data_IF_109727089954
#
_entry.id   IF_109727089954
#
_cell.length_a   1.000
_cell.length_b   1.000
_cell.length_c   1.000
_cell.angle_alpha   90.00
_cell.angle_beta   90.00
_cell.angle_gamma   90.00
#
_symmetry.space_group_name_H-M   'P 1'
#
loop_
_entity.id
_entity.type
_entity.pdbx_description
1 polymer ?
2 branched ?
3 non-polymer ?
4 non-polymer ?
5 water ?
#
# COMPACT_ATOMS: atom_id res chain seq x y z
N UNK A 1 -21.65 9.93 6.97
CA UNK A 1 -21.76 9.08 5.77
C UNK A 1 -20.98 7.72 6.02
N UNK A 2 -19.75 7.40 5.56
CA UNK A 2 -19.13 6.05 5.63
C UNK A 2 -18.56 5.30 6.91
N UNK A 3 -17.67 4.30 6.58
CA UNK A 3 -16.84 3.47 7.47
C UNK A 3 -16.19 4.17 8.67
N UNK A 4 -16.48 3.52 9.82
CA UNK A 4 -16.05 4.03 11.13
C UNK A 4 -14.63 3.64 11.59
N UNK A 5 -14.12 4.09 12.74
CA UNK A 5 -12.78 3.73 13.13
C UNK A 5 -12.65 2.23 13.39
N UNK A 6 -11.51 1.61 13.10
CA UNK A 6 -11.28 0.22 13.50
C UNK A 6 -9.82 0.12 13.99
N UNK A 7 -9.43 -1.10 14.38
CA UNK A 7 -8.05 -1.42 14.71
C UNK A 7 -7.91 -2.90 14.36
N UNK A 8 -6.97 -3.14 13.46
CA UNK A 8 -6.69 -4.41 12.91
C UNK A 8 -5.35 -4.91 13.52
N UNK A 9 -5.47 -6.03 14.32
CA UNK A 9 -4.34 -6.79 14.86
C UNK A 9 -3.82 -8.01 14.13
N UNK A 10 -4.58 -8.60 13.23
CA UNK A 10 -4.20 -9.59 12.20
C UNK A 10 -3.91 -11.00 12.67
N UNK A 11 -4.77 -11.32 13.66
CA UNK A 11 -4.77 -12.59 14.40
C UNK A 11 -6.13 -13.26 14.23
N UNK A 12 -7.15 -12.59 13.70
CA UNK A 12 -8.36 -13.31 13.48
C UNK A 12 -8.88 -12.79 12.16
N UNK A 13 -9.21 -13.77 11.30
CA UNK A 13 -9.93 -13.48 10.08
C UNK A 13 -11.43 -13.55 10.47
N UNK A 14 -12.12 -12.55 9.91
CA UNK A 14 -13.55 -12.61 9.91
C UNK A 14 -14.16 -11.80 8.75
N UNK A 15 -15.39 -12.21 8.42
CA UNK A 15 -16.20 -11.62 7.39
C UNK A 15 -16.61 -10.16 7.53
N UNK A 16 -16.77 -9.70 6.27
CA UNK A 16 -17.06 -8.31 5.88
C UNK A 16 -16.01 -7.30 6.32
N UNK A 17 -14.79 -7.62 5.86
CA UNK A 17 -13.60 -6.87 6.29
C UNK A 17 -12.61 -6.36 5.25
N UNK A 18 -12.08 -7.40 4.61
CA UNK A 18 -10.91 -7.42 3.74
C UNK A 18 -11.07 -8.55 2.79
N UNK A 19 -10.64 -8.35 1.55
CA UNK A 19 -10.67 -9.32 0.47
C UNK A 19 -9.35 -9.28 -0.31
N UNK A 20 -8.96 -10.43 -0.85
CA UNK A 20 -7.66 -10.62 -1.49
C UNK A 20 -7.86 -10.61 -3.00
N UNK A 21 -6.90 -10.13 -3.79
CA UNK A 21 -7.07 -10.17 -5.22
C UNK A 21 -6.58 -11.54 -5.71
N UNK A 22 -7.30 -12.23 -6.59
CA UNK A 22 -6.86 -13.54 -7.02
C UNK A 22 -7.12 -13.91 -8.50
N UNK A 23 -6.12 -14.48 -9.19
CA UNK A 23 -6.34 -14.99 -10.52
C UNK A 23 -6.42 -13.94 -11.64
N UNK A 24 -6.16 -12.67 -11.36
CA UNK A 24 -6.14 -11.70 -12.41
C UNK A 24 -4.90 -10.81 -12.23
N UNK A 25 -4.39 -10.22 -13.31
CA UNK A 25 -3.28 -9.27 -13.34
C UNK A 25 -3.82 -7.83 -13.54
N UNK A 26 -3.40 -6.74 -12.83
CA UNK A 26 -3.86 -5.37 -13.12
C UNK A 26 -3.32 -4.88 -14.45
N UNK A 27 -2.28 -5.57 -14.92
CA UNK A 27 -1.72 -5.34 -16.22
C UNK A 27 -0.94 -4.03 -16.31
N UNK A 28 -0.79 -3.50 -17.50
CA UNK A 28 0.06 -2.34 -17.73
C UNK A 28 1.52 -2.61 -17.30
N UNK A 29 1.71 -2.04 -16.07
CA UNK A 29 2.99 -2.00 -15.37
C UNK A 29 3.05 -2.92 -14.14
N UNK A 30 2.08 -3.79 -13.83
CA UNK A 30 2.13 -4.76 -12.77
C UNK A 30 2.34 -6.08 -13.51
N UNK A 31 3.53 -6.58 -13.26
CA UNK A 31 4.02 -7.73 -13.99
C UNK A 31 3.82 -9.04 -13.26
N UNK A 32 2.68 -9.18 -12.57
CA UNK A 32 2.44 -10.38 -11.80
C UNK A 32 0.96 -10.60 -11.66
N UNK A 33 0.53 -11.86 -11.44
CA UNK A 33 -0.89 -12.20 -11.18
C UNK A 33 -1.10 -12.14 -9.68
N UNK A 34 -2.20 -11.55 -9.21
CA UNK A 34 -2.54 -11.56 -7.82
C UNK A 34 -3.01 -12.92 -7.42
N UNK A 35 -2.40 -13.39 -6.36
CA UNK A 35 -2.71 -14.65 -5.78
C UNK A 35 -3.14 -14.41 -4.35
N UNK A 36 -4.37 -14.89 -4.17
CA UNK A 36 -4.97 -15.05 -2.86
C UNK A 36 -4.00 -15.86 -2.00
N UNK A 37 -3.36 -16.90 -2.57
CA UNK A 37 -2.44 -17.71 -1.78
C UNK A 37 -1.12 -17.11 -1.37
N UNK A 38 -0.92 -15.88 -1.84
CA UNK A 38 0.22 -15.07 -1.48
C UNK A 38 -0.08 -14.05 -0.40
N UNK A 39 -1.25 -14.15 0.22
CA UNK A 39 -1.70 -13.41 1.40
C UNK A 39 -1.84 -14.48 2.55
N UNK A 40 -0.90 -14.45 3.48
CA UNK A 40 -0.72 -15.43 4.52
C UNK A 40 -0.78 -14.60 5.79
N UNK A 41 -1.47 -15.14 6.81
CA UNK A 41 -1.56 -14.40 8.07
C UNK A 41 -0.74 -15.32 8.92
N UNK A 42 0.21 -14.76 9.72
CA UNK A 42 0.97 -15.58 10.67
C UNK A 42 0.34 -15.67 12.07
N UNK A 43 0.86 -16.70 12.70
CA UNK A 43 0.40 -17.08 14.01
C UNK A 43 0.80 -16.15 15.15
N UNK A 44 1.68 -15.19 14.83
CA UNK A 44 2.03 -14.06 15.67
C UNK A 44 1.31 -12.74 15.25
N UNK A 45 0.56 -12.83 14.16
CA UNK A 45 -0.41 -11.83 13.79
C UNK A 45 -0.02 -10.65 12.97
N UNK A 46 0.55 -11.08 11.85
CA UNK A 46 1.03 -10.16 10.85
C UNK A 46 0.69 -10.77 9.50
N UNK A 47 0.05 -9.95 8.69
CA UNK A 47 -0.23 -10.25 7.32
C UNK A 47 1.16 -10.34 6.64
N UNK A 48 1.32 -11.32 5.79
CA UNK A 48 2.56 -11.55 5.09
C UNK A 48 2.16 -11.77 3.64
N UNK A 49 2.40 -10.71 2.88
CA UNK A 49 2.19 -10.68 1.44
C UNK A 49 3.46 -11.15 0.76
N UNK A 50 3.37 -11.92 -0.33
CA UNK A 50 4.56 -12.41 -0.96
C UNK A 50 4.62 -12.33 -2.48
N UNK A 51 5.87 -12.28 -2.94
CA UNK A 51 6.16 -12.30 -4.35
C UNK A 51 6.93 -13.60 -4.63
N UNK A 52 6.39 -14.40 -5.56
CA UNK A 52 6.91 -15.71 -5.88
C UNK A 52 6.87 -16.04 -7.39
N UNK A 53 7.75 -16.95 -7.85
CA UNK A 53 7.76 -17.41 -9.23
C UNK A 53 6.95 -18.69 -9.26
N UNK A 54 5.95 -18.65 -10.14
CA UNK A 54 5.10 -19.77 -10.49
C UNK A 54 5.86 -20.73 -11.49
N UNK A 55 6.42 -20.01 -12.48
CA UNK A 55 7.15 -20.52 -13.61
C UNK A 55 8.37 -19.56 -13.76
N UNK A 56 9.33 -19.77 -14.65
CA UNK A 56 10.58 -19.02 -14.72
C UNK A 56 10.48 -17.44 -14.71
N UNK A 57 10.05 -16.78 -15.81
CA UNK A 57 9.86 -15.35 -15.78
C UNK A 57 8.31 -15.10 -15.73
N UNK A 58 7.71 -15.75 -14.74
CA UNK A 58 6.31 -15.69 -14.52
C UNK A 58 6.25 -15.73 -13.01
N UNK A 59 5.77 -14.59 -12.54
CA UNK A 59 5.67 -14.29 -11.13
C UNK A 59 4.25 -13.96 -10.70
N UNK A 60 4.02 -14.28 -9.46
CA UNK A 60 2.75 -14.03 -8.86
C UNK A 60 3.09 -13.10 -7.73
N UNK A 61 2.12 -12.24 -7.38
CA UNK A 61 2.24 -11.23 -6.33
C UNK A 61 1.02 -11.22 -5.38
N UNK A 62 0.85 -10.24 -4.45
CA UNK A 62 -0.21 -10.24 -3.44
C UNK A 62 -0.94 -8.92 -3.14
N UNK A 63 -2.28 -8.89 -3.06
CA UNK A 63 -3.07 -7.71 -2.72
C UNK A 63 -4.16 -7.97 -1.67
N UNK A 64 -4.33 -7.12 -0.67
CA UNK A 64 -5.45 -7.21 0.29
C UNK A 64 -6.22 -5.84 0.30
N UNK A 65 -7.55 -5.89 0.39
CA UNK A 65 -8.43 -4.75 0.23
C UNK A 65 -9.60 -4.73 1.19
N UNK A 66 -9.96 -3.57 1.75
CA UNK A 66 -11.06 -3.53 2.68
C UNK A 66 -12.39 -3.66 1.95
N UNK A 67 -13.37 -4.43 2.41
CA UNK A 67 -14.69 -4.46 1.77
C UNK A 67 -15.42 -3.09 1.77
N UNK A 68 -15.32 -2.32 2.90
CA UNK A 68 -15.89 -0.99 3.05
C UNK A 68 -14.87 0.07 2.64
N UNK A 69 -15.32 1.32 2.70
CA UNK A 69 -14.67 2.53 2.32
C UNK A 69 -14.62 3.47 3.50
N UNK A 70 -13.60 4.28 3.39
CA UNK A 70 -13.13 5.08 4.49
C UNK A 70 -12.81 6.42 3.98
N UNK A 71 -13.21 7.34 4.83
CA UNK A 71 -12.89 8.72 4.55
C UNK A 71 -11.72 9.44 5.30
N UNK A 72 -12.14 10.63 5.55
CA UNK A 72 -11.38 11.63 6.24
C UNK A 72 -10.98 11.17 7.66
N UNK A 73 -9.71 11.18 7.98
CA UNK A 73 -9.27 10.75 9.30
C UNK A 73 -7.83 10.25 9.25
N UNK A 74 -7.48 9.66 10.39
CA UNK A 74 -6.12 9.19 10.57
C UNK A 74 -5.91 7.70 10.28
N UNK A 75 -4.98 7.53 9.35
CA UNK A 75 -4.56 6.24 8.85
C UNK A 75 -3.15 5.84 9.31
N UNK A 76 -3.06 4.70 9.97
CA UNK A 76 -1.87 4.15 10.58
C UNK A 76 -1.50 2.70 10.28
N UNK A 77 -0.29 2.41 9.82
CA UNK A 77 0.23 1.06 9.56
C UNK A 77 1.51 0.84 10.35
N UNK A 78 1.76 -0.36 10.86
CA UNK A 78 3.08 -0.77 11.33
C UNK A 78 3.44 -1.75 10.21
N UNK A 79 4.53 -1.48 9.52
CA UNK A 79 4.95 -2.30 8.38
C UNK A 79 6.45 -2.36 8.06
N UNK A 80 6.75 -3.50 7.48
CA UNK A 80 8.07 -3.88 7.05
C UNK A 80 8.01 -4.25 5.59
N UNK A 81 8.43 -3.36 4.66
CA UNK A 81 8.58 -3.66 3.25
C UNK A 81 9.72 -4.62 2.81
N UNK A 82 9.57 -5.07 1.56
CA UNK A 82 10.58 -5.83 0.88
C UNK A 82 11.59 -4.88 0.20
N UNK A 83 12.83 -5.19 0.44
CA UNK A 83 13.92 -4.52 -0.19
C UNK A 83 14.23 -5.46 -1.39
N UNK A 84 14.46 -4.99 -2.64
CA UNK A 84 14.87 -5.74 -3.83
C UNK A 84 14.55 -4.81 -5.00
N UNK A 85 15.33 -4.70 -6.09
CA UNK A 85 14.93 -3.89 -7.24
C UNK A 85 13.63 -4.35 -7.92
N UNK A 86 13.05 -3.35 -8.56
CA UNK A 86 11.91 -3.50 -9.46
C UNK A 86 10.56 -3.82 -8.88
N UNK A 87 10.38 -3.51 -7.59
CA UNK A 87 9.19 -3.83 -6.83
C UNK A 87 8.58 -2.67 -6.04
N UNK A 88 7.30 -2.69 -5.65
CA UNK A 88 6.73 -1.75 -4.69
C UNK A 88 5.96 -2.52 -3.58
N UNK A 89 6.00 -1.92 -2.41
CA UNK A 89 5.31 -2.29 -1.19
C UNK A 89 4.47 -1.07 -0.82
N UNK A 90 3.16 -1.20 -0.72
CA UNK A 90 2.35 -0.08 -0.40
C UNK A 90 1.22 -0.40 0.55
N UNK A 91 0.69 0.72 1.03
CA UNK A 91 -0.54 0.97 1.77
C UNK A 91 -1.09 2.33 1.26
N UNK A 92 -2.31 2.20 0.75
CA UNK A 92 -3.07 3.30 0.18
C UNK A 92 -4.57 3.21 0.38
N UNK A 93 -5.22 4.26 -0.08
CA UNK A 93 -6.67 4.30 -0.13
C UNK A 93 -6.99 4.42 -1.64
N UNK A 94 -8.02 3.72 -2.09
CA UNK A 94 -8.35 3.80 -3.47
C UNK A 94 -9.84 3.63 -3.82
N UNK A 95 -10.19 4.46 -4.82
CA UNK A 95 -11.42 4.33 -5.55
C UNK A 95 -11.12 4.73 -6.97
N UNK A 96 -11.99 4.28 -7.85
CA UNK A 96 -11.70 4.36 -9.21
C UNK A 96 -12.98 4.13 -9.96
N UNK A 97 -12.93 4.26 -11.27
CA UNK A 97 -14.02 3.90 -12.17
C UNK A 97 -14.51 2.48 -11.98
N UNK A 98 -13.46 1.75 -11.62
CA UNK A 98 -13.38 0.37 -11.17
C UNK A 98 -14.47 0.06 -10.13
N UNK A 99 -14.77 1.07 -9.33
CA UNK A 99 -15.69 1.11 -8.19
C UNK A 99 -16.84 2.04 -8.49
N UNK A 100 -16.84 2.68 -9.65
CA UNK A 100 -17.86 3.59 -10.11
C UNK A 100 -17.73 5.02 -9.62
N UNK A 101 -16.50 5.47 -9.29
CA UNK A 101 -16.25 6.86 -8.85
C UNK A 101 -15.06 7.54 -9.61
N UNK A 102 -14.79 8.83 -9.25
CA UNK A 102 -13.55 9.48 -9.65
C UNK A 102 -12.37 8.75 -8.95
N UNK A 103 -11.29 8.55 -9.71
CA UNK A 103 -10.13 7.88 -9.16
C UNK A 103 -9.44 8.83 -8.17
N UNK A 104 -9.70 8.48 -6.92
CA UNK A 104 -9.07 9.10 -5.75
C UNK A 104 -8.25 8.08 -4.90
N UNK A 105 -7.01 8.48 -4.58
CA UNK A 105 -6.06 7.67 -3.86
C UNK A 105 -5.16 8.61 -3.07
N UNK A 106 -4.74 8.36 -1.83
CA UNK A 106 -3.53 9.03 -1.34
C UNK A 106 -2.61 7.78 -1.17
N UNK A 107 -1.29 7.77 -0.94
CA UNK A 107 -0.45 6.57 -0.80
C UNK A 107 0.89 6.79 -0.14
N UNK A 108 1.49 5.68 0.31
CA UNK A 108 2.82 5.56 0.90
C UNK A 108 3.52 4.48 0.09
N UNK A 109 4.61 4.74 -0.58
CA UNK A 109 5.27 3.68 -1.33
C UNK A 109 6.73 3.50 -0.96
N UNK A 110 6.99 2.23 -0.75
CA UNK A 110 8.35 1.75 -0.55
C UNK A 110 8.84 1.11 -1.87
N UNK A 111 9.82 1.78 -2.51
CA UNK A 111 10.35 1.24 -3.77
C UNK A 111 11.45 0.27 -3.38
N UNK A 112 11.30 -1.07 -3.48
CA UNK A 112 12.27 -2.05 -3.01
C UNK A 112 13.73 -1.71 -3.22
N UNK A 113 13.94 -0.95 -4.30
CA UNK A 113 15.21 -0.45 -4.72
C UNK A 113 15.83 0.52 -3.70
N UNK A 114 15.07 1.37 -3.04
CA UNK A 114 15.57 2.12 -1.92
C UNK A 114 14.56 2.16 -0.81
N UNK A 115 14.88 1.36 0.21
CA UNK A 115 14.03 1.36 1.37
C UNK A 115 14.65 2.17 2.54
N UNK A 116 15.48 3.20 2.22
CA UNK A 116 15.84 4.25 3.19
C UNK A 116 15.12 5.58 2.81
N UNK A 117 14.09 5.34 2.00
CA UNK A 117 13.27 6.31 1.34
C UNK A 117 11.87 5.69 1.12
N UNK A 118 10.93 6.66 1.16
CA UNK A 118 9.49 6.42 0.97
C UNK A 118 9.03 7.43 -0.03
N UNK A 119 7.96 7.10 -0.71
CA UNK A 119 7.33 7.94 -1.67
C UNK A 119 5.92 8.21 -1.23
N UNK A 120 5.61 9.45 -0.98
CA UNK A 120 4.27 9.95 -0.67
C UNK A 120 3.59 10.41 -1.95
N UNK A 121 2.46 9.84 -2.41
CA UNK A 121 1.76 10.44 -3.54
C UNK A 121 0.25 10.55 -3.32
N UNK A 122 -0.54 11.27 -4.13
CA UNK A 122 -2.00 11.21 -4.14
C UNK A 122 -2.42 11.70 -5.51
N UNK A 123 -3.65 11.28 -5.70
CA UNK A 123 -4.35 11.35 -6.96
C UNK A 123 -5.74 11.87 -6.69
N UNK A 124 -6.12 12.97 -7.31
CA UNK A 124 -7.50 13.42 -7.22
C UNK A 124 -8.07 13.36 -8.63
N UNK A 125 -9.10 12.50 -8.82
CA UNK A 125 -9.84 12.40 -10.07
C UNK A 125 -8.86 12.19 -11.22
N UNK A 126 -8.06 11.16 -11.15
CA UNK A 126 -7.11 10.90 -12.20
C UNK A 126 -5.85 11.75 -12.07
N UNK A 127 -5.80 13.00 -11.65
CA UNK A 127 -4.52 13.70 -11.63
C UNK A 127 -3.80 13.48 -10.31
N UNK A 128 -2.61 12.93 -10.51
CA UNK A 128 -1.67 12.60 -9.46
C UNK A 128 -0.40 13.37 -9.71
N UNK A 129 0.76 12.71 -9.67
CA UNK A 129 1.95 13.47 -9.99
C UNK A 129 2.36 14.48 -8.96
N UNK A 130 2.19 14.02 -7.74
CA UNK A 130 2.37 14.81 -6.55
C UNK A 130 3.43 14.18 -5.60
N UNK A 131 4.20 13.22 -6.17
CA UNK A 131 5.17 12.41 -5.45
C UNK A 131 6.27 13.14 -4.66
N UNK A 132 6.39 12.74 -3.40
CA UNK A 132 7.36 13.27 -2.52
C UNK A 132 8.17 12.11 -2.00
N UNK A 133 9.43 12.09 -2.35
CA UNK A 133 10.33 11.11 -1.78
C UNK A 133 10.91 11.73 -0.53
N UNK A 134 10.63 11.15 0.62
CA UNK A 134 11.27 11.64 1.80
C UNK A 134 12.26 10.54 2.08
N UNK A 135 13.29 10.94 2.79
CA UNK A 135 14.35 10.04 3.17
C UNK A 135 14.08 9.84 4.66
N UNK A 136 13.88 8.58 5.05
CA UNK A 136 13.64 8.29 6.45
C UNK A 136 15.02 7.98 6.90
N UNK A 137 15.55 8.33 8.06
CA UNK A 137 16.95 7.98 8.30
C UNK A 137 17.30 6.52 8.71
N UNK A 138 16.60 5.51 8.15
CA UNK A 138 16.71 4.12 8.52
C UNK A 138 16.36 3.30 7.28
N UNK A 139 16.45 1.97 7.50
CA UNK A 139 16.06 1.03 6.49
C UNK A 139 14.68 0.61 6.97
N UNK A 140 13.64 0.92 6.21
CA UNK A 140 12.27 0.50 6.48
C UNK A 140 12.05 -0.99 6.60
N UNK A 141 12.99 -1.68 5.96
CA UNK A 141 12.89 -3.10 5.84
C UNK A 141 13.63 -3.88 6.87
N UNK A 142 14.32 -3.22 7.79
CA UNK A 142 14.99 -3.99 8.85
C UNK A 142 14.01 -4.14 10.03
N UNK A 143 12.80 -3.59 9.92
CA UNK A 143 11.88 -3.58 11.02
C UNK A 143 10.61 -2.83 10.78
N UNK A 144 9.78 -2.88 11.84
CA UNK A 144 8.44 -2.31 12.03
C UNK A 144 8.53 -0.94 12.65
N UNK A 145 8.00 -0.07 11.77
CA UNK A 145 7.81 1.35 11.95
C UNK A 145 6.38 1.67 11.55
N UNK A 146 5.91 2.72 12.23
CA UNK A 146 4.60 3.27 11.97
C UNK A 146 4.57 4.45 11.03
N UNK A 147 3.63 4.32 10.12
CA UNK A 147 3.42 5.19 8.97
C UNK A 147 1.93 5.64 8.98
N UNK A 148 1.76 6.94 9.14
CA UNK A 148 0.45 7.54 9.17
C UNK A 148 0.35 8.59 8.09
N UNK A 149 -0.88 8.71 7.62
CA UNK A 149 -1.26 9.93 6.93
C UNK A 149 -2.63 10.32 7.52
N UNK A 150 -2.66 11.64 7.80
CA UNK A 150 -3.89 12.28 8.17
C UNK A 150 -4.58 12.88 6.91
N UNK A 151 -5.53 12.14 6.34
CA UNK A 151 -6.32 12.65 5.23
C UNK A 151 -7.38 13.59 5.82
N UNK A 152 -7.38 14.89 5.41
CA UNK A 152 -8.38 15.88 5.77
C UNK A 152 -9.03 16.57 4.57
N UNK A 153 -10.11 17.39 4.63
CA UNK A 153 -10.58 18.18 3.49
C UNK A 153 -9.59 19.23 2.97
N UNK A 154 -8.73 19.81 3.81
CA UNK A 154 -7.85 20.89 3.35
C UNK A 154 -6.38 20.58 3.04
N UNK A 155 -5.96 19.45 3.67
CA UNK A 155 -4.57 19.01 3.67
C UNK A 155 -4.57 17.53 3.92
N UNK A 156 -3.40 16.91 3.65
CA UNK A 156 -3.05 15.52 3.94
C UNK A 156 -1.71 15.73 4.63
N UNK A 157 -1.56 15.18 5.81
CA UNK A 157 -0.32 15.16 6.53
C UNK A 157 0.31 13.75 6.47
N UNK A 158 1.63 13.53 6.54
CA UNK A 158 2.30 12.19 6.57
C UNK A 158 3.34 12.18 7.63
N UNK A 159 3.30 11.10 8.37
CA UNK A 159 4.06 10.93 9.58
C UNK A 159 4.91 9.68 9.60
N UNK A 160 6.18 9.71 9.92
CA UNK A 160 6.89 8.44 10.05
C UNK A 160 7.29 8.46 11.51
N UNK A 161 6.87 7.42 12.21
CA UNK A 161 7.11 7.21 13.61
C UNK A 161 6.78 8.38 14.56
N UNK A 162 5.64 8.93 14.14
CA UNK A 162 5.01 10.08 14.77
C UNK A 162 5.65 11.42 14.48
N UNK A 163 6.35 11.46 13.38
CA UNK A 163 7.01 12.66 12.99
C UNK A 163 6.52 13.05 11.62
N UNK A 164 6.00 14.26 11.63
CA UNK A 164 5.57 14.87 10.42
C UNK A 164 6.70 15.10 9.42
N UNK A 165 6.46 14.32 8.39
CA UNK A 165 7.23 14.25 7.17
C UNK A 165 6.67 14.97 5.95
N UNK A 166 5.35 15.15 5.71
CA UNK A 166 4.87 15.89 4.52
C UNK A 166 3.42 16.34 4.66
N UNK A 167 3.10 17.53 4.17
CA UNK A 167 1.71 17.97 4.17
C UNK A 167 1.49 18.31 2.71
N UNK A 168 0.24 18.10 2.29
CA UNK A 168 -0.29 18.34 0.96
C UNK A 168 -1.42 19.33 1.20
N UNK A 169 -1.44 20.29 0.27
CA UNK A 169 -2.27 21.48 0.35
C UNK A 169 -3.22 21.85 -0.79
N UNK A 170 -3.08 21.34 -2.00
CA UNK A 170 -3.88 21.73 -3.13
C UNK A 170 -4.43 20.42 -3.61
N UNK A 171 -5.67 20.58 -4.04
CA UNK A 171 -6.57 19.52 -4.53
C UNK A 171 -6.46 18.12 -3.91
N UNK A 172 -7.07 18.07 -2.73
CA UNK A 172 -6.99 16.93 -1.83
C UNK A 172 -8.15 15.93 -2.18
N UNK A 173 -7.96 14.52 -2.20
CA UNK A 173 -9.00 13.54 -2.62
C UNK A 173 -10.26 13.67 -1.73
N UNK A 174 -11.44 13.41 -2.28
CA UNK A 174 -12.66 13.61 -1.48
C UNK A 174 -13.68 12.50 -1.62
N UNK A 175 -13.27 11.44 -2.35
CA UNK A 175 -14.12 10.27 -2.43
C UNK A 175 -13.55 9.25 -1.41
N UNK A 176 -14.38 8.65 -0.53
CA UNK A 176 -14.01 7.49 0.32
C UNK A 176 -13.56 6.26 -0.45
N UNK A 177 -12.49 5.61 -0.04
CA UNK A 177 -11.99 4.48 -0.78
C UNK A 177 -11.66 3.36 0.15
N UNK A 178 -11.22 2.29 -0.48
CA UNK A 178 -10.74 1.07 0.19
C UNK A 178 -9.29 1.31 0.62
N UNK A 179 -8.98 0.65 1.72
CA UNK A 179 -7.62 0.56 2.24
C UNK A 179 -7.10 -0.73 1.57
N UNK A 180 -5.91 -0.55 1.00
CA UNK A 180 -5.22 -1.52 0.16
C UNK A 180 -3.72 -1.56 0.42
N UNK A 181 -3.24 -2.78 0.53
CA UNK A 181 -1.83 -3.07 0.74
C UNK A 181 -1.46 -4.02 -0.38
N UNK A 182 -0.22 -3.92 -0.88
CA UNK A 182 0.25 -4.91 -1.85
C UNK A 182 1.77 -4.89 -2.05
N UNK A 183 2.19 -5.94 -2.75
CA UNK A 183 3.55 -6.27 -3.14
C UNK A 183 3.49 -6.69 -4.61
N UNK A 184 4.09 -5.98 -5.53
CA UNK A 184 4.10 -6.29 -6.96
C UNK A 184 5.41 -5.75 -7.52
N UNK A 185 5.67 -6.33 -8.65
CA UNK A 185 6.84 -6.09 -9.47
C UNK A 185 6.25 -5.46 -10.73
N UNK A 186 7.10 -4.68 -11.37
CA UNK A 186 6.70 -3.85 -12.50
C UNK A 186 7.49 -4.04 -13.80
N UNK A 187 6.94 -3.55 -14.94
CA UNK A 187 7.47 -3.59 -16.32
C UNK A 187 7.38 -2.21 -16.94
N UNK A 188 8.39 -1.73 -17.67
CA UNK A 188 8.29 -0.42 -18.35
C UNK A 188 8.91 0.71 -17.53
N UNK A 189 8.37 0.87 -16.33
CA UNK A 189 8.92 1.76 -15.30
C UNK A 189 10.36 1.43 -14.82
N UNK A 190 11.38 1.05 -15.59
CA UNK A 190 12.75 0.74 -15.10
C UNK A 190 13.53 1.84 -14.42
N UNK A 191 13.03 2.93 -14.92
CA UNK A 191 13.23 4.30 -14.55
C UNK A 191 12.82 4.61 -13.11
N UNK A 192 11.58 4.28 -12.71
CA UNK A 192 11.12 4.61 -11.38
C UNK A 192 11.47 3.55 -10.33
N UNK A 193 11.26 2.32 -10.78
CA UNK A 193 11.41 1.21 -9.87
C UNK A 193 12.75 0.51 -9.93
N UNK A 194 13.40 0.66 -11.05
CA UNK A 194 14.56 -0.15 -11.29
C UNK A 194 14.00 -1.36 -12.03
N UNK A 195 14.84 -2.31 -12.36
CA UNK A 195 14.39 -3.48 -13.08
C UNK A 195 14.25 -4.61 -12.04
N UNK A 196 13.09 -5.34 -11.94
CA UNK A 196 13.06 -6.53 -11.13
C UNK A 196 13.93 -7.60 -11.83
N UNK A 197 14.85 -8.04 -11.01
CA UNK A 197 15.85 -9.05 -11.35
C UNK A 197 15.46 -10.53 -11.23
N UNK A 198 14.17 -10.72 -11.01
CA UNK A 198 13.62 -12.05 -10.92
C UNK A 198 13.73 -12.68 -9.54
N UNK A 199 14.34 -12.04 -8.56
CA UNK A 199 14.57 -12.64 -7.26
C UNK A 199 13.29 -12.90 -6.48
N UNK A 200 13.09 -14.04 -5.81
CA UNK A 200 11.86 -14.33 -5.06
C UNK A 200 12.18 -15.58 -4.19
N UNK A 201 11.41 -15.86 -3.12
CA UNK A 201 10.24 -15.10 -2.74
C UNK A 201 10.58 -13.85 -1.98
N UNK A 202 9.78 -12.82 -2.21
CA UNK A 202 9.97 -11.56 -1.49
C UNK A 202 8.72 -11.40 -0.63
N UNK A 203 8.74 -10.67 0.47
CA UNK A 203 7.53 -10.49 1.25
C UNK A 203 7.54 -9.17 2.02
N UNK A 204 6.39 -8.52 2.10
CA UNK A 204 6.21 -7.40 2.97
C UNK A 204 5.25 -7.90 4.10
N UNK A 205 5.67 -7.56 5.32
CA UNK A 205 4.94 -7.83 6.53
C UNK A 205 4.12 -6.62 6.98
N UNK A 206 2.90 -6.80 7.46
CA UNK A 206 2.06 -5.73 8.00
C UNK A 206 1.67 -6.22 9.38
N UNK A 207 2.17 -5.41 10.31
CA UNK A 207 1.88 -5.75 11.68
C UNK A 207 0.45 -5.35 11.97
N UNK A 208 -0.10 -4.14 11.93
CA UNK A 208 -1.50 -3.80 12.28
C UNK A 208 -1.83 -2.55 11.41
N UNK A 209 -3.11 -2.22 11.38
CA UNK A 209 -3.68 -1.10 10.63
C UNK A 209 -4.69 -0.48 11.57
N UNK A 210 -4.83 0.80 11.65
CA UNK A 210 -5.85 1.47 12.46
C UNK A 210 -6.36 2.66 11.60
N UNK A 211 -7.70 2.81 11.56
CA UNK A 211 -8.26 3.99 10.92
C UNK A 211 -9.07 4.66 11.99
N UNK A 212 -8.74 5.89 12.29
CA UNK A 212 -9.45 6.70 13.26
C UNK A 212 -10.30 7.73 12.52
N UNK A 213 -11.62 7.57 12.44
CA UNK A 213 -12.49 8.57 11.85
C UNK A 213 -12.52 9.89 12.63
N UNK A 214 -13.01 10.91 11.95
CA UNK A 214 -13.24 12.15 12.61
C UNK A 214 -14.55 12.11 13.46
#
# INVERSE_FOLDING_TARGET
>A
QTGGSFFEPFNSYNSGTWEKADGYSNGGVFNCTWRANNVNFTNDGKLKLGLTSSAYNKFDCAEYRSTNIYGYGLYEVSMKPAKNTGIVSSFFTYTGPAHGTQWDEIDIEFLGKDTTKVQFNYYTNGVGGHEKVISLGFDASKGFHTYAFDWQPGYIKWYVDGVLKHTATANIPSTPGKIMMNLWNGTGVDDWLGSYNGANPLYAEYDWVKYTSN
#
